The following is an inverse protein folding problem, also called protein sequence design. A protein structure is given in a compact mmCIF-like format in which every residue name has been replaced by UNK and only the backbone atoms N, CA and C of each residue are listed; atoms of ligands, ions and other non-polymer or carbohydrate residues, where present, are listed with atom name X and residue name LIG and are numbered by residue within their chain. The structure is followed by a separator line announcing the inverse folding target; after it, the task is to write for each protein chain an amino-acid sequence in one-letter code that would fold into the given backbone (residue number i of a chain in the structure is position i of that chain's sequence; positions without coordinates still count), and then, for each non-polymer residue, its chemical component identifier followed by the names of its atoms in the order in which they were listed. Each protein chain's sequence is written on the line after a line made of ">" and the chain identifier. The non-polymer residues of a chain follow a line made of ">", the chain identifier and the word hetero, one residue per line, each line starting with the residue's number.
data_IF_654662491167
#
_entry.id   IF_654662491167
#
_cell.length_a   1.000
_cell.length_b   1.000
_cell.length_c   1.000
_cell.angle_alpha   90.00
_cell.angle_beta   90.00
_cell.angle_gamma   90.00
#
_symmetry.space_group_name_H-M   'P 1'
#
loop_
_entity.id
_entity.type
_entity.pdbx_description
1 polymer ?
#
# COMPACT_ATOMS: atom_id res chain seq x y z
N UNK A 1 -7.75 -23.32 2.40
CA UNK A 1 -7.30 -22.33 3.01
C UNK A 1 -7.77 -21.53 3.50
N UNK A 2 -7.22 -20.43 4.65
CA UNK A 2 -7.57 -19.12 4.52
C UNK A 2 -7.29 -18.46 4.41
N UNK A 3 -7.46 -16.81 4.44
CA UNK A 3 -6.98 -15.59 4.14
C UNK A 3 -5.41 -15.47 4.86
N UNK A 4 -5.50 -15.53 5.98
CA UNK A 4 -3.96 -15.24 6.17
C UNK A 4 -2.67 -16.54 5.63
N UNK A 5 -3.07 -17.66 5.31
CA UNK A 5 -2.56 -19.04 4.73
C UNK A 5 -2.39 -18.51 3.31
N UNK A 6 -3.33 -17.78 2.61
CA UNK A 6 -3.58 -16.87 0.65
C UNK A 6 -2.60 -16.04 1.23
N UNK A 7 -2.43 -15.00 1.61
CA UNK A 7 -1.60 -14.24 2.13
C UNK A 7 -0.09 -14.46 2.09
N UNK A 8 0.23 -15.45 2.97
CA UNK A 8 1.36 -16.18 3.23
C UNK A 8 2.11 -16.83 1.77
N UNK A 9 1.12 -17.73 1.71
CA UNK A 9 1.37 -17.99 0.16
C UNK A 9 1.90 -17.22 -0.68
N UNK A 10 1.04 -16.22 -1.22
CA UNK A 10 1.08 -15.40 -2.34
C UNK A 10 2.45 -14.04 -1.87
N UNK A 11 2.97 -13.92 -0.66
CA UNK A 11 4.03 -13.44 -0.43
C UNK A 11 5.04 -14.16 -0.47
N UNK A 12 5.21 -15.36 -0.18
CA UNK A 12 6.52 -15.90 -0.66
C UNK A 12 6.67 -16.51 -1.83
N UNK A 13 5.78 -16.62 -2.38
CA UNK A 13 5.76 -16.63 -4.16
C UNK A 13 6.17 -15.46 -4.70
N UNK A 14 5.49 -14.38 -4.55
CA UNK A 14 6.25 -12.90 -4.65
C UNK A 14 8.00 -12.57 -4.02
N UNK A 15 8.11 -13.18 -3.09
CA UNK A 15 9.54 -12.88 -2.75
C UNK A 15 10.47 -13.58 -3.60
N UNK A 16 9.94 -15.00 -3.63
CA UNK A 16 10.90 -15.99 -4.74
C UNK A 16 11.41 -15.38 -6.37
N UNK A 17 9.84 -15.08 -7.13
CA UNK A 17 10.08 -14.06 -8.24
C UNK A 17 10.99 -12.84 -8.74
N UNK A 18 10.43 -12.10 -7.14
CA UNK A 18 11.82 -11.40 -7.08
C UNK A 18 13.16 -11.48 -6.56
N UNK A 19 13.20 -12.63 -6.15
CA UNK A 19 14.99 -12.75 -6.40
C UNK A 19 15.13 -13.71 -7.85
N UNK A 20 14.69 -13.72 -8.28
CA UNK A 20 14.59 -14.74 -9.58
C UNK A 20 14.59 -13.58 -10.91
N UNK A 21 14.16 -12.27 -10.56
CA UNK A 21 13.81 -11.51 -11.62
C UNK A 21 14.58 -10.25 -10.82
N UNK A 22 15.89 -10.20 -10.01
CA UNK A 22 16.40 -9.10 -9.61
C UNK A 22 17.54 -8.54 -10.42
N UNK A 23 17.79 -9.90 -11.09
CA UNK A 23 19.00 -8.99 -12.03
C UNK A 23 17.88 -8.50 -13.48
N UNK A 24 17.44 -8.34 -13.58
CA UNK A 24 16.14 -7.45 -14.57
C UNK A 24 15.47 -6.30 -13.97
N UNK A 25 15.88 -6.15 -12.51
CA UNK A 25 15.22 -4.76 -11.98
C UNK A 25 15.54 -4.04 -12.46
N UNK A 26 14.40 -2.92 -12.87
CA UNK A 26 14.88 -1.67 -13.60
C UNK A 26 15.11 -1.47 -14.88
N UNK A 27 15.02 -2.67 -15.67
CA UNK A 27 15.61 -2.59 -17.14
C UNK A 27 14.22 -3.05 -18.01
N UNK A 28 13.24 -3.51 -17.50
CA UNK A 28 11.81 -3.46 -18.15
C UNK A 28 11.57 -2.87 -17.87
N UNK A 29 11.57 -1.23 -17.51
CA UNK A 29 10.74 -0.17 -16.84
C UNK A 29 10.44 0.74 -18.23
N UNK A 30 9.06 0.93 -19.03
CA UNK A 30 8.60 1.56 -20.31
C UNK A 30 7.83 3.43 -19.20
N UNK A 31 8.94 4.40 -19.41
CA UNK A 31 8.66 5.57 -19.17
C UNK A 31 7.03 5.78 -20.10
N UNK A 32 5.53 6.37 -19.32
CA UNK A 32 4.69 6.60 -20.27
C UNK A 32 5.21 8.00 -20.49
N UNK A 33 4.76 8.38 -21.39
CA UNK A 33 5.14 9.51 -22.03
C UNK A 33 4.02 10.68 -22.15
N UNK A 34 3.53 10.98 -21.43
CA UNK A 34 2.31 12.17 -20.65
C UNK A 34 2.38 13.48 -22.50
N UNK A 35 1.20 13.95 -22.27
CA UNK A 35 1.25 14.93 -23.38
C UNK A 35 1.67 16.54 -21.89
N UNK A 36 2.30 17.40 -22.55
CA UNK A 36 2.96 18.33 -21.79
C UNK A 36 1.32 19.02 -21.29
N UNK A 37 1.56 19.56 -20.01
CA UNK A 37 0.57 19.75 -18.82
C UNK A 37 0.58 21.15 -18.95
N UNK A 38 -1.11 21.38 -19.48
CA UNK A 38 -1.80 22.86 -19.50
C UNK A 38 -1.74 23.53 -17.98
N UNK A 39 -1.22 24.27 -18.23
CA UNK A 39 -1.76 25.55 -17.08
C UNK A 39 -2.84 26.47 -16.94
N UNK A 40 -4.21 25.62 -16.29
CA UNK A 40 -5.29 25.57 -16.28
C UNK A 40 -5.59 26.79 -14.71
N UNK A 41 -4.49 27.14 -14.29
CA UNK A 41 -5.07 27.81 -12.97
C UNK A 41 -5.42 29.01 -12.56
N UNK A 42 -5.47 29.75 -13.83
CA UNK A 42 -6.32 30.68 -14.01
C UNK A 42 -7.59 30.88 -15.04
N UNK A 43 -7.58 30.14 -15.22
CA UNK A 43 -9.15 29.59 -15.52
C UNK A 43 -10.25 29.00 -14.75
N UNK A 44 -11.73 29.70 -14.84
CA UNK A 44 -12.57 29.42 -14.18
C UNK A 44 -13.30 27.46 -14.06
N UNK A 45 -13.58 27.40 -13.03
CA UNK A 45 -13.12 25.69 -12.91
C UNK A 45 -14.51 25.50 -14.27
N UNK A 46 -14.21 24.36 -14.66
CA UNK A 46 -15.32 23.87 -15.87
C UNK A 46 -14.72 22.30 -15.23
N UNK A 47 -15.86 21.73 -14.36
CA UNK A 47 -15.86 20.42 -13.96
C UNK A 47 -16.45 19.32 -14.39
N UNK A 48 -15.86 18.46 -14.91
CA UNK A 48 -16.34 16.95 -15.44
C UNK A 48 -16.72 16.15 -14.45
N UNK A 49 -18.09 16.14 -14.14
CA UNK A 49 -18.78 14.44 -13.24
C UNK A 49 -18.67 13.61 -13.74
N UNK A 50 -18.16 12.25 -13.43
CA UNK A 50 -17.86 10.86 -14.14
C UNK A 50 -18.58 9.89 -13.11
N UNK A 51 -20.07 9.66 -13.14
CA UNK A 51 -20.55 8.53 -11.91
C UNK A 51 -20.50 7.19 -12.33
N UNK A 52 -19.98 6.52 -11.54
CA UNK A 52 -20.10 4.98 -12.07
C UNK A 52 -20.95 4.14 -11.46
N UNK A 53 -21.54 3.46 -11.62
CA UNK A 53 -23.06 2.73 -11.83
C UNK A 53 -21.72 1.10 -10.80
N UNK A 54 -20.66 0.96 -11.04
CA UNK A 54 -20.23 -0.09 -10.39
C UNK A 54 -20.62 -1.38 -10.45
N UNK A 55 -21.06 -1.50 -11.53
CA UNK A 55 -22.37 -2.35 -12.08
C UNK A 55 -23.64 -3.11 -11.28
N UNK A 56 -23.36 -3.79 -10.06
CA UNK A 56 -24.47 -3.94 -8.98
C UNK A 56 -24.28 -3.03 -7.77
N UNK A 57 -23.12 -2.98 -7.94
CA UNK A 57 -22.52 -2.27 -6.71
C UNK A 57 -23.50 -1.26 -6.17
N UNK A 58 -23.06 -0.33 -7.00
CA UNK A 58 -24.38 1.00 -7.08
C UNK A 58 -25.11 1.22 -7.68
N UNK A 59 -25.10 0.71 -8.93
CA UNK A 59 -26.52 0.77 -9.76
C UNK A 59 -27.85 0.39 -9.11
N UNK A 60 -27.47 -0.79 -8.48
CA UNK A 60 -28.91 -1.32 -8.09
C UNK A 60 -29.33 -0.30 -7.01
N UNK A 61 -28.96 0.23 -5.96
CA UNK A 61 -28.86 0.68 -5.11
C UNK A 61 -29.54 1.95 -5.27
N UNK A 62 -28.19 3.33 -6.09
CA UNK A 62 -28.23 4.48 -5.93
C UNK A 62 -29.30 4.23 -7.82
N UNK A 63 -29.78 5.64 -7.88
CA UNK A 63 -30.10 5.45 -9.41
C UNK A 63 -29.14 6.52 -9.80
N UNK A 64 -28.68 5.99 -10.34
CA UNK A 64 -27.10 6.65 -10.81
C UNK A 64 -27.59 7.86 -12.41
N UNK A 65 -28.61 7.87 -13.31
CA UNK A 65 -29.18 8.26 -13.63
C UNK A 65 -29.71 10.04 -13.06
N UNK A 66 -30.65 9.85 -12.02
CA UNK A 66 -30.72 10.60 -11.42
C UNK A 66 -29.35 11.82 -10.89
N UNK A 67 -28.52 11.09 -10.25
CA UNK A 67 -27.08 11.58 -9.51
C UNK A 67 -26.44 12.33 -10.88
N UNK A 68 -26.87 11.87 -12.13
CA UNK A 68 -26.01 12.16 -13.17
C UNK A 68 -26.81 14.08 -13.29
N UNK A 69 -28.30 13.68 -13.66
CA UNK A 69 -29.12 15.05 -14.03
C UNK A 69 -29.00 16.14 -12.69
N UNK A 70 -28.76 15.77 -11.67
CA UNK A 70 -28.65 16.67 -10.53
C UNK A 70 -27.40 17.27 -10.89
N UNK A 71 -26.07 16.73 -10.77
CA UNK A 71 -25.09 16.88 -11.05
C UNK A 71 -24.63 18.12 -12.03
N UNK A 72 -26.01 18.20 -13.39
CA UNK A 72 -25.93 19.36 -14.40
C UNK A 72 -26.36 20.34 -13.86
N UNK A 73 -27.07 20.54 -13.10
CA UNK A 73 -27.68 21.57 -11.93
C UNK A 73 -26.36 22.35 -11.34
N UNK A 74 -25.28 22.14 -11.04
CA UNK A 74 -24.87 22.12 -9.92
C UNK A 74 -23.63 23.18 -10.39
N UNK A 75 -23.23 24.25 -9.62
CA UNK A 75 -22.11 25.35 -10.18
C UNK A 75 -20.88 24.46 -10.82
N UNK A 76 -20.33 25.39 -11.74
CA UNK A 76 -19.53 25.13 -12.47
C UNK A 76 -19.48 23.86 -13.18
N UNK A 77 -20.45 22.73 -12.96
CA UNK A 77 -20.45 21.14 -13.94
C UNK A 77 -20.63 22.54 -15.34
N UNK A 78 -19.35 21.70 -16.28
CA UNK A 78 -19.58 21.85 -17.76
C UNK A 78 -20.17 20.54 -18.22
N UNK A 79 -19.69 19.27 -17.85
CA UNK A 79 -20.21 17.79 -17.96
C UNK A 79 -20.59 16.51 -16.72
N UNK A 80 -21.69 16.36 -17.06
CA UNK A 80 -21.84 15.12 -16.35
C UNK A 80 -22.25 14.10 -17.35
N UNK A 81 -21.78 12.58 -16.78
CA UNK A 81 -22.24 11.43 -17.50
C UNK A 81 -21.54 10.33 -16.73
N UNK A 82 -22.79 9.21 -17.00
CA UNK A 82 -22.25 7.37 -15.93
C UNK A 82 -21.79 6.78 -17.34
N UNK A 83 -21.22 5.85 -16.25
CA UNK A 83 -20.52 4.89 -16.88
C UNK A 83 -20.61 3.48 -16.23
N UNK A 84 -20.70 1.96 -16.56
CA UNK A 84 -20.95 0.96 -16.13
C UNK A 84 -19.43 0.17 -15.16
N UNK A 85 -18.69 0.87 -15.86
CA UNK A 85 -17.34 0.68 -14.73
C UNK A 85 -16.27 1.79 -15.32
N UNK A 86 -16.32 2.93 -14.85
CA UNK A 86 -15.26 3.93 -14.82
C UNK A 86 -13.72 3.70 -14.93
N UNK A 87 -13.64 2.57 -14.14
CA UNK A 87 -12.27 1.79 -13.53
C UNK A 87 -11.75 1.07 -15.11
N UNK A 88 -12.63 0.89 -15.90
CA UNK A 88 -12.28 0.11 -17.74
C UNK A 88 -11.63 0.57 -18.15
N UNK A 89 -10.21 0.11 -18.87
CA UNK A 89 -9.30 1.04 -19.61
C UNK A 89 -9.86 1.89 -20.64
N UNK A 90 -10.94 1.17 -22.01
CA UNK A 90 -11.34 2.06 -22.40
C UNK A 90 -12.34 3.34 -22.02
N UNK A 91 -13.09 3.09 -20.54
CA UNK A 91 -13.89 4.60 -20.19
C UNK A 91 -12.75 5.28 -19.58
N UNK A 92 -11.31 4.63 -19.24
CA UNK A 92 -10.64 5.91 -18.51
C UNK A 92 -10.34 6.34 -19.74
N UNK A 93 -9.91 6.08 -21.07
CA UNK A 93 -9.49 6.85 -21.81
C UNK A 93 -10.86 7.59 -22.77
N UNK A 94 -12.16 7.36 -22.44
CA UNK A 94 -13.25 8.28 -22.89
C UNK A 94 -13.01 9.04 -22.22
N UNK A 95 -12.42 8.86 -20.81
CA UNK A 95 -12.57 10.20 -20.17
C UNK A 95 -11.96 11.46 -20.42
N UNK A 96 -10.45 10.61 -20.58
CA UNK A 96 -8.99 11.40 -20.73
C UNK A 96 -9.88 12.15 -22.16
N UNK A 97 -10.39 11.49 -22.89
CA UNK A 97 -11.22 12.56 -24.06
C UNK A 97 -11.74 13.47 -24.47
N UNK A 98 -12.98 12.78 -23.43
CA UNK A 98 -13.90 13.79 -23.18
C UNK A 98 -13.40 15.25 -21.88
N UNK A 99 -12.60 15.07 -21.71
CA UNK A 99 -11.75 16.28 -20.63
C UNK A 99 -11.26 17.33 -21.43
N UNK A 100 -10.27 16.49 -22.86
CA UNK A 100 -9.84 17.17 -23.91
C UNK A 100 -11.24 17.85 -24.89
N UNK A 101 -11.70 17.51 -25.39
CA UNK A 101 -12.93 17.85 -26.46
C UNK A 101 -13.68 18.49 -25.51
N UNK A 102 -13.98 18.73 -24.22
CA UNK A 102 -15.27 19.66 -23.61
C UNK A 102 -14.33 20.49 -23.11
N UNK A 103 -13.02 20.48 -22.84
CA UNK A 103 -12.10 21.67 -22.64
C UNK A 103 -12.23 21.67 -21.00
N UNK A 104 -12.54 20.33 -19.84
CA UNK A 104 -12.46 20.53 -18.81
C UNK A 104 -11.51 20.82 -17.94
N UNK A 105 -11.50 21.60 -16.69
CA UNK A 105 -10.20 21.63 -16.17
C UNK A 105 -10.54 20.59 -14.29
N UNK A 106 -11.00 20.44 -14.29
CA UNK A 106 -11.45 19.64 -13.03
C UNK A 106 -12.20 18.58 -13.24
N UNK A 107 -11.66 17.42 -12.78
CA UNK A 107 -12.58 16.12 -12.30
C UNK A 107 -13.27 15.96 -11.03
N UNK A 108 -13.99 15.14 -11.52
CA UNK A 108 -14.56 14.37 -10.57
C UNK A 108 -15.76 12.78 -10.64
N UNK A 109 -14.85 12.18 -10.12
CA UNK A 109 -15.40 10.33 -10.40
C UNK A 109 -16.25 10.15 -8.69
N UNK A 110 -17.45 10.18 -9.37
CA UNK A 110 -18.27 9.37 -8.04
C UNK A 110 -18.18 7.81 -8.40
N UNK A 111 -17.76 7.17 -7.72
CA UNK A 111 -17.62 5.64 -7.70
C UNK A 111 -17.07 5.05 -6.38
N UNK A 112 -16.28 4.33 -6.25
CA UNK A 112 -16.18 3.56 -5.12
C UNK A 112 -14.74 4.13 -4.30
N UNK A 113 -13.75 3.91 -3.29
CA UNK A 113 -13.05 4.65 -2.48
C UNK A 113 -11.64 4.47 -3.59
N UNK A 114 -11.39 5.98 -2.91
CA UNK A 114 -10.00 6.40 -3.98
C UNK A 114 -8.78 5.77 -3.36
N UNK A 115 -8.90 4.99 -2.86
CA UNK A 115 -7.83 3.38 -2.19
C UNK A 115 -7.96 3.00 -3.17
N UNK A 116 -8.59 2.49 -4.06
CA UNK A 116 -8.78 1.38 -5.11
C UNK A 116 -8.19 2.14 -6.34
N UNK A 117 -8.32 3.10 -6.97
CA UNK A 117 -8.22 3.90 -8.44
C UNK A 117 -7.93 5.14 -8.62
N UNK A 118 -7.65 5.69 -7.20
CA UNK A 118 -7.27 7.37 -7.34
C UNK A 118 -5.63 7.38 -8.43
N UNK A 119 -5.20 6.46 -8.40
CA UNK A 119 -3.80 6.32 -9.21
C UNK A 119 -4.29 6.69 -10.72
N UNK A 120 -5.47 5.47 -11.20
CA UNK A 120 -5.70 4.96 -12.46
C UNK A 120 -5.94 6.75 -13.05
N UNK A 121 -6.89 7.21 -12.19
CA UNK A 121 -7.70 8.54 -12.50
C UNK A 121 -6.44 9.81 -12.52
N UNK A 122 -5.97 9.43 -12.05
CA UNK A 122 -5.09 10.50 -11.94
C UNK A 122 -3.99 10.35 -12.85
N UNK A 123 -3.81 9.31 -13.44
CA UNK A 123 -3.29 9.02 -14.82
C UNK A 123 -4.09 9.35 -16.10
N UNK A 124 -5.33 9.07 -16.19
CA UNK A 124 -6.26 9.53 -17.11
C UNK A 124 -6.42 11.30 -17.11
N UNK A 125 -5.75 11.87 -16.14
CA UNK A 125 -5.74 13.35 -16.36
C UNK A 125 -4.60 13.88 -16.44
N UNK A 126 -3.79 13.16 -16.58
CA UNK A 126 -2.55 13.10 -17.34
C UNK A 126 -2.11 12.92 -18.40
N UNK A 127 -2.69 12.12 -18.67
CA UNK A 127 -3.16 11.62 -20.54
C UNK A 127 -3.95 12.51 -21.43
N UNK A 128 -4.88 13.48 -20.85
CA UNK A 128 -5.51 14.58 -20.89
C UNK A 128 -4.63 15.96 -20.83
N UNK A 129 -3.45 15.78 -20.49
CA UNK A 129 -2.76 17.15 -20.45
C UNK A 129 -3.23 18.21 -19.26
N UNK A 130 -4.13 17.44 -18.20
CA UNK A 130 -4.14 18.26 -17.22
C UNK A 130 -3.50 17.64 -15.71
N UNK A 131 -3.30 18.96 -14.79
CA UNK A 131 -2.85 18.66 -13.61
C UNK A 131 -3.43 17.15 -13.08
N UNK A 132 -2.57 16.17 -12.31
CA UNK A 132 -3.52 15.33 -11.70
C UNK A 132 -4.27 15.25 -10.01
N UNK A 133 -3.90 16.94 -9.47
CA UNK A 133 -4.34 17.21 -8.39
C UNK A 133 -5.58 18.18 -8.76
N UNK A 134 -6.02 17.99 -10.00
CA UNK A 134 -7.38 18.70 -10.43
C UNK A 134 -8.58 18.12 -10.31
N UNK A 135 -8.17 16.74 -9.58
CA UNK A 135 -9.21 15.71 -9.20
C UNK A 135 -9.54 15.29 -8.06
N UNK A 136 -10.55 14.85 -7.84
CA UNK A 136 -11.94 14.50 -6.73
C UNK A 136 -12.50 13.06 -6.88
N UNK A 137 -12.18 12.63 -5.75
CA UNK A 137 -13.49 11.15 -5.99
C UNK A 137 -14.12 11.38 -4.79
N UNK A 138 -15.61 11.09 -5.46
CA UNK A 138 -16.80 10.94 -4.17
C UNK A 138 -17.22 9.44 -4.39
N UNK A 139 -17.00 9.56 -2.98
CA UNK A 139 -17.07 7.94 -2.60
C UNK A 139 -19.02 7.47 -2.77
N UNK A 140 -19.49 6.95 -3.34
CA UNK A 140 -20.54 7.12 -3.67
C UNK A 140 -20.79 5.12 -3.63
N UNK A 141 -20.08 4.35 -3.11
CA UNK A 141 -20.10 3.22 -3.17
C UNK A 141 -20.21 2.97 -1.66
N UNK A 142 -18.74 2.60 -1.07
CA UNK A 142 -18.46 2.34 0.16
C UNK A 142 -19.08 3.24 1.18
N UNK A 143 -19.11 4.17 1.02
CA UNK A 143 -19.90 5.22 1.97
C UNK A 143 -21.23 5.64 2.10
N UNK A 144 -21.70 5.23 0.64
CA UNK A 144 -23.38 5.31 0.17
C UNK A 144 -24.21 4.12 -0.04
N UNK A 145 -24.26 3.37 -1.55
CA UNK A 145 -24.70 2.55 -1.32
C UNK A 145 -24.69 1.35 -1.06
N UNK A 146 -23.25 0.48 -0.01
CA UNK A 146 -22.84 -0.53 0.91
C UNK A 146 -23.67 -0.09 2.15
N UNK A 147 -23.45 1.37 2.74
CA UNK A 147 -24.22 1.96 4.03
C UNK A 147 -25.75 1.20 4.06
N UNK A 148 -26.54 1.98 2.58
CA UNK A 148 -27.71 2.11 2.70
C UNK A 148 -27.91 0.99 1.37
N UNK A 149 -27.66 -0.25 1.51
CA UNK A 149 -28.40 -1.35 0.49
C UNK A 149 -29.67 -1.73 0.45
N UNK A 150 -30.46 -1.44 1.60
CA UNK A 150 -31.82 -1.29 1.36
C UNK A 150 -32.98 0.26 1.60
N UNK A 151 -32.31 1.46 1.42
CA UNK A 151 -32.50 2.68 1.40
C UNK A 151 -32.53 3.25 0.19
N UNK A 152 -33.29 2.68 -0.89
CA UNK A 152 -32.39 3.09 -2.24
C UNK A 152 -32.56 5.19 -2.12
N UNK A 153 -33.52 5.33 -1.71
CA UNK A 153 -34.20 6.74 -1.74
C UNK A 153 -32.90 7.63 -1.08
N UNK A 154 -32.84 7.42 -0.04
CA UNK A 154 -32.08 8.12 0.69
C UNK A 154 -30.49 8.02 0.55
N UNK A 155 -30.24 6.54 -0.26
CA UNK A 155 -29.09 6.59 -0.82
C UNK A 155 -28.39 7.31 -1.79
N UNK A 156 -30.09 7.31 -2.78
CA UNK A 156 -29.34 8.22 -4.04
C UNK A 156 -29.36 9.74 -3.59
N UNK A 157 -29.99 10.16 -2.41
CA UNK A 157 -30.29 11.38 -2.31
C UNK A 157 -28.79 11.60 -1.41
N UNK A 158 -28.01 10.71 -0.78
CA UNK A 158 -26.42 11.07 -0.08
C UNK A 158 -25.94 10.98 -1.41
N UNK A 159 -26.37 10.23 -2.17
CA UNK A 159 -25.17 10.39 -3.86
C UNK A 159 -25.26 11.61 -3.85
N UNK A 160 -26.10 11.78 -4.12
CA UNK A 160 -26.37 13.72 -4.86
C UNK A 160 -25.69 14.35 -3.60
N UNK A 161 -25.45 14.36 -2.06
CA UNK A 161 -25.06 15.04 -1.48
C UNK A 161 -23.54 15.25 -1.67
N UNK A 162 -23.07 13.73 -1.49
CA UNK A 162 -21.28 13.54 -1.64
C UNK A 162 -21.05 14.11 -3.08
N UNK A 163 -21.55 13.93 -4.24
CA UNK A 163 -21.36 14.45 -5.54
C UNK A 163 -20.85 16.07 -5.54
N UNK A 164 -21.91 16.76 -4.65
CA UNK A 164 -22.61 18.24 -4.23
C UNK A 164 -21.18 18.64 -3.97
N UNK A 165 -20.88 17.85 -2.90
CA UNK A 165 -19.60 18.32 -1.63
C UNK A 165 -18.20 18.14 -2.93
N UNK A 166 -18.24 16.63 -3.03
CA UNK A 166 -17.01 16.74 -4.39
C UNK A 166 -17.11 17.72 -5.70
N UNK A 167 -17.97 18.02 -6.53
CA UNK A 167 -17.91 19.17 -7.26
C UNK A 167 -17.15 20.69 -6.85
N UNK A 168 -18.08 20.75 -5.21
CA UNK A 168 -17.65 22.32 -4.86
C UNK A 168 -16.32 22.30 -4.50
N UNK A 169 -15.93 20.99 -3.72
CA UNK A 169 -14.08 20.97 -3.28
C UNK A 169 -13.47 21.14 -4.95
N UNK A 170 -13.58 20.07 -5.63
CA UNK A 170 -13.17 20.48 -6.97
C UNK A 170 -13.66 21.78 -7.54
N UNK A 171 -13.86 22.73 -7.28
CA UNK A 171 -13.96 24.00 -8.17
C UNK A 171 -12.69 24.71 -7.70
N UNK A 172 -12.43 24.59 -6.43
CA UNK A 172 -11.46 24.87 -5.46
C UNK A 172 -9.82 24.33 -5.28
N UNK A 173 -9.61 23.69 -6.18
CA UNK A 173 -8.47 22.35 -6.23
C UNK A 173 -7.27 23.43 -6.86
N UNK A 174 -6.19 23.76 -6.62
CA UNK A 174 -4.82 23.85 -6.98
C UNK A 174 -4.03 22.98 -7.22
N UNK A 175 -2.94 23.24 -8.65
CA UNK A 175 -2.09 22.24 -8.75
C UNK A 175 -1.18 22.08 -7.90
N UNK A 176 -0.87 20.91 -8.15
CA UNK A 176 0.37 20.63 -7.23
C UNK A 176 1.33 20.18 -7.90
N UNK A 177 2.83 20.41 -7.41
CA UNK A 177 3.82 19.46 -8.30
C UNK A 177 4.34 18.33 -6.95
N UNK A 178 4.51 16.92 -7.82
CA UNK A 178 5.23 16.23 -7.04
C UNK A 178 6.29 16.10 -7.21
N UNK A 179 7.31 15.68 -5.92
CA UNK A 179 8.93 15.76 -5.59
C UNK A 179 8.94 14.69 -5.87
N UNK A 180 10.10 14.05 -6.25
CA UNK A 180 10.95 12.61 -5.99
C UNK A 180 12.00 13.08 -5.02
N UNK A 181 11.68 11.84 -4.00
CA UNK A 181 12.94 11.76 -3.24
C UNK A 181 13.96 10.28 -3.07
N UNK A 182 15.18 10.49 -2.64
CA UNK A 182 15.77 9.34 -2.94
C UNK A 182 15.65 8.73 -1.97
N UNK A 183 15.40 7.29 -2.43
CA UNK A 183 15.01 6.24 -0.76
C UNK A 183 16.67 5.46 -1.06
N UNK A 184 16.50 5.21 0.17
CA UNK A 184 17.72 4.27 0.91
C UNK A 184 17.74 3.01 0.59
N UNK A 185 18.60 2.27 -0.36
CA UNK A 185 17.77 0.90 -0.62
C UNK A 185 17.81 -0.29 0.24
N UNK A 186 18.74 0.11 1.44
CA UNK A 186 19.25 -0.82 2.89
C UNK A 186 17.70 -1.00 3.33
N UNK A 187 17.62 -2.32 4.29
CA UNK A 187 16.82 -2.60 4.94
C UNK A 187 17.56 -2.91 6.44
N UNK A 188 16.75 -2.59 7.39
CA UNK A 188 16.66 -3.08 8.47
C UNK A 188 16.18 -3.71 9.40
N UNK A 189 16.55 -5.34 9.89
CA UNK A 189 15.66 -6.36 10.04
C UNK A 189 16.00 -5.97 11.91
N UNK A 190 14.97 -6.22 12.75
CA UNK A 190 14.50 -6.35 14.28
C UNK A 190 14.62 -7.33 14.39
N UNK A 191 15.18 -8.33 14.97
CA UNK A 191 15.03 -9.64 15.39
C UNK A 191 15.51 -10.64 14.81
N UNK A 192 16.44 -11.63 15.29
CA UNK A 192 17.50 -12.93 14.53
C UNK A 192 16.10 -14.13 14.35
N UNK A 193 15.48 -14.13 14.61
CA UNK A 193 14.32 -15.45 14.82
C UNK A 193 14.34 -15.58 13.53
N UNK A 194 13.65 -16.73 12.95
CA UNK A 194 13.39 -17.22 11.96
C UNK A 194 12.68 -16.65 10.82
N UNK A 195 11.80 -15.70 10.92
CA UNK A 195 11.32 -14.51 10.71
C UNK A 195 11.76 -13.44 9.88
N UNK A 196 13.24 -13.04 10.89
CA UNK A 196 14.01 -12.38 10.54
C UNK A 196 14.91 -12.48 9.81
N UNK A 197 15.60 -13.71 9.78
CA UNK A 197 16.93 -14.26 8.97
C UNK A 197 16.36 -14.73 7.93
N UNK A 198 15.28 -15.00 7.62
CA UNK A 198 14.68 -15.35 6.15
C UNK A 198 14.44 -14.15 5.35
N UNK A 199 13.56 -13.19 6.24
CA UNK A 199 13.46 -11.87 5.37
C UNK A 199 15.01 -10.91 5.08
N UNK A 200 15.66 -10.99 5.62
CA UNK A 200 17.26 -10.59 5.74
C UNK A 200 17.77 -11.55 4.27
N UNK A 201 17.84 -13.05 4.86
CA UNK A 201 18.42 -13.79 3.33
C UNK A 201 17.46 -13.29 1.61
N UNK A 202 16.40 -13.09 2.11
CA UNK A 202 15.53 -12.90 0.69
C UNK A 202 16.00 -11.72 0.01
N UNK A 203 16.09 -10.44 1.00
CA UNK A 203 16.35 -9.23 0.48
C UNK A 203 17.83 -9.39 0.23
N UNK A 204 18.82 -9.66 0.74
CA UNK A 204 20.24 -9.90 0.31
C UNK A 204 20.58 -10.85 -0.92
N UNK A 205 19.72 -11.84 -1.29
CA UNK A 205 19.64 -12.74 -2.68
C UNK A 205 19.09 -11.49 -3.81
N UNK A 206 18.89 -10.63 -3.42
CA UNK A 206 17.75 -9.58 -4.22
C UNK A 206 18.61 -8.49 -4.54
N UNK A 207 19.85 -8.56 -3.85
CA UNK A 207 21.16 -7.05 -4.03
C UNK A 207 20.61 -6.46 -3.34
N UNK A 208 19.88 -6.51 -2.46
CA UNK A 208 19.80 -5.53 -1.22
C UNK A 208 21.15 -5.22 -0.16
N UNK A 209 21.39 -4.53 0.54
CA UNK A 209 22.30 -4.59 1.75
C UNK A 209 21.38 -4.77 2.69
N UNK A 210 21.56 -5.32 4.18
CA UNK A 210 20.57 -5.85 4.97
C UNK A 210 21.50 -5.91 6.52
N UNK A 211 21.04 -4.69 7.47
CA UNK A 211 21.04 -4.43 8.60
C UNK A 211 20.56 -5.66 9.39
N UNK A 212 20.75 -6.83 10.49
CA UNK A 212 20.37 -7.61 11.11
C UNK A 212 20.20 -7.52 12.68
N UNK A 213 19.46 -6.89 13.47
CA UNK A 213 19.81 -6.33 14.59
C UNK A 213 19.24 -7.88 15.94
N UNK A 214 19.89 -8.58 16.23
CA UNK A 214 19.18 -9.47 17.61
C UNK A 214 19.74 -8.58 18.92
N UNK A 215 18.48 -8.75 20.05
CA UNK A 215 19.01 -8.79 20.98
C UNK A 215 20.05 -9.90 22.09
N UNK A 216 19.58 -10.77 21.64
CA UNK A 216 20.69 -12.10 22.28
C UNK A 216 21.72 -12.08 21.74
N UNK A 217 22.73 -13.03 22.35
CA UNK A 217 23.97 -12.93 21.67
C UNK A 217 23.78 -13.84 20.20
N UNK A 218 22.76 -15.11 20.53
CA UNK A 218 22.45 -16.02 19.49
C UNK A 218 21.60 -15.77 18.55
N UNK A 219 21.54 -15.90 17.23
CA UNK A 219 20.80 -16.26 16.09
C UNK A 219 19.66 -17.11 16.39
N UNK A 220 18.30 -17.19 16.03
CA UNK A 220 17.62 -18.45 15.85
C UNK A 220 16.38 -18.05 16.70
N UNK A 221 15.93 -17.53 17.76
CA UNK A 221 14.61 -16.88 18.66
C UNK A 221 14.35 -18.73 19.15
N UNK A 222 12.97 -18.22 19.01
CA UNK A 222 12.22 -19.80 19.31
C UNK A 222 12.89 -21.07 18.61
N UNK A 223 12.76 -20.72 17.32
CA UNK A 223 13.63 -22.42 17.18
C UNK A 223 14.47 -23.03 17.47
N UNK A 224 15.39 -22.11 18.54
CA UNK A 224 16.22 -23.06 19.24
C UNK A 224 16.02 -24.65 19.90
N UNK A 225 14.63 -23.99 20.43
CA UNK A 225 13.96 -24.81 21.68
C UNK A 225 12.85 -26.09 20.84
N UNK A 226 12.47 -26.05 19.19
CA UNK A 226 12.02 -26.77 18.71
C UNK A 226 12.91 -27.67 18.21
N UNK A 227 13.39 -29.21 18.41
CA UNK A 227 13.51 -29.68 17.84
C UNK A 227 13.24 -30.92 16.45
N UNK A 228 11.98 -30.99 16.28
CA UNK A 228 11.29 -31.64 15.40
C UNK A 228 9.78 -30.50 14.98
N UNK A 229 9.50 -30.63 13.37
CA UNK A 229 8.31 -30.67 13.11
C UNK A 229 6.80 -31.35 13.59
N UNK A 230 5.74 -31.52 13.45
CA UNK A 230 4.87 -32.60 13.40
C UNK A 230 4.96 -33.17 12.36
N UNK A 231 5.70 -32.99 10.84
CA UNK A 231 6.06 -34.09 10.03
C UNK A 231 7.45 -34.68 10.09
N UNK A 232 8.26 -34.55 11.09
CA UNK A 232 9.39 -34.83 11.36
C UNK A 232 10.64 -34.38 10.92
N UNK A 233 10.23 -33.23 9.76
CA UNK A 233 11.30 -31.97 10.26
C UNK A 233 12.49 -31.79 11.16
N UNK A 234 13.86 -32.25 10.81
CA UNK A 234 14.80 -31.49 11.75
C UNK A 234 14.91 -29.83 11.88
N UNK A 235 14.74 -29.32 12.91
CA UNK A 235 14.51 -28.08 13.29
C UNK A 235 16.19 -27.41 13.17
N UNK A 236 16.81 -28.09 13.78
CA UNK A 236 18.10 -27.50 14.73
C UNK A 236 19.02 -28.26 12.99
N UNK A 237 18.30 -29.03 12.50
CA UNK A 237 19.85 -28.92 11.24
C UNK A 237 19.29 -27.77 10.04
N UNK A 238 17.76 -27.15 9.99
CA UNK A 238 17.53 -26.43 9.07
C UNK A 238 18.14 -25.07 10.14
N UNK A 239 17.67 -24.64 11.00
CA UNK A 239 18.28 -23.63 11.47
C UNK A 239 19.50 -23.70 11.53
N UNK A 240 20.55 -24.35 11.99
CA UNK A 240 21.94 -24.20 11.76
C UNK A 240 22.34 -24.35 10.24
N UNK A 241 21.41 -24.49 9.23
CA UNK A 241 22.21 -24.07 7.91
C UNK A 241 21.74 -22.73 7.19
N UNK A 242 20.36 -21.96 7.70
CA UNK A 242 20.03 -20.78 8.12
C UNK A 242 20.84 -19.82 8.27
N UNK A 243 21.12 -20.20 9.83
CA UNK A 243 22.52 -19.09 10.22
C UNK A 243 23.31 -19.39 9.47
N UNK A 244 24.57 -19.97 8.94
CA UNK A 244 25.42 -20.34 8.75
C UNK A 244 25.24 -19.46 6.76
N UNK A 245 24.07 -19.62 6.58
CA UNK A 245 23.84 -18.54 5.07
C UNK A 245 23.37 -17.35 5.34
N UNK A 246 23.15 -16.64 6.77
CA UNK A 246 23.05 -15.29 6.78
C UNK A 246 24.87 -14.66 7.52
N UNK A 247 25.29 -15.66 8.34
CA UNK A 247 26.38 -15.03 8.40
C UNK A 247 27.55 -15.20 7.41
N UNK A 248 27.36 -15.83 6.68
CA UNK A 248 28.47 -16.19 4.62
C UNK A 248 27.83 -15.25 3.96
N UNK A 249 26.21 -14.30 3.88
CA UNK A 249 26.05 -13.36 2.59
C UNK A 249 26.56 -11.96 3.03
N UNK A 250 27.45 -12.08 1.89
CA UNK A 250 28.18 -10.31 2.48
C UNK A 250 27.46 -9.46 2.51
N UNK A 251 26.47 -9.48 2.26
CA UNK A 251 25.40 -8.23 1.98
C UNK A 251 24.48 -8.40 3.33
N UNK A 252 24.36 -9.35 4.09
CA UNK A 252 24.13 -9.54 5.24
C UNK A 252 25.11 -8.68 6.95
N UNK A 253 24.73 -7.36 7.34
CA UNK A 253 25.38 -7.24 9.00
C UNK A 253 24.53 -7.61 9.73
N UNK A 254 25.07 -8.58 10.47
CA UNK A 254 24.41 -9.02 11.49
C UNK A 254 24.97 -8.18 12.99
N UNK A 255 24.71 -7.45 13.77
CA UNK A 255 24.72 -7.46 15.05
C UNK A 255 23.96 -7.90 16.75
N UNK A 256 24.49 -8.76 16.90
CA UNK A 256 23.82 -9.65 18.40
C UNK A 256 24.24 -8.98 19.14
N UNK A 257 23.83 -9.28 20.59
CA UNK A 257 23.84 -8.15 21.65
C UNK A 257 23.39 -6.45 21.62
N UNK A 258 22.36 -6.72 20.56
CA UNK A 258 22.22 -5.02 20.05
C UNK A 258 20.81 -5.33 20.61
N UNK A 259 20.52 -3.43 20.59
CA UNK A 259 18.95 -3.41 20.78
C UNK A 259 18.65 -1.87 19.81
N UNK A 260 17.58 -1.75 19.28
CA UNK A 260 17.08 -0.51 18.95
C UNK A 260 17.02 0.35 20.15
N UNK A 261 17.27 1.34 20.27
CA UNK A 261 16.80 2.82 20.90
C UNK A 261 16.44 4.03 20.53
N UNK A 262 16.23 4.44 18.75
CA UNK A 262 16.25 5.26 18.45
C UNK A 262 15.51 5.09 16.95
N UNK A 263 14.52 5.89 16.74
CA UNK A 263 14.36 6.11 15.12
C UNK A 263 13.71 7.28 14.77
N UNK A 264 14.20 7.41 13.54
CA UNK A 264 13.84 9.15 13.62
C UNK A 264 13.61 8.98 11.85
N UNK A 265 13.40 9.84 11.10
CA UNK A 265 13.03 9.72 9.84
C UNK A 265 11.63 9.47 8.96
N UNK A 266 11.43 9.25 7.57
CA UNK A 266 10.33 8.98 7.27
C UNK A 266 10.85 7.57 6.63
N UNK A 267 9.50 7.43 5.45
CA UNK A 267 9.73 5.89 4.61
C UNK A 267 10.57 6.28 3.35
N UNK A 268 10.99 5.33 3.57
CA UNK A 268 12.44 5.41 2.31
C UNK A 268 13.51 6.04 3.02
N UNK A 269 13.81 6.65 4.02
CA UNK A 269 15.07 7.85 4.66
C UNK A 269 14.99 7.57 6.26
N UNK A 270 15.07 6.05 6.84
CA UNK A 270 15.25 6.04 8.50
C UNK A 270 16.78 6.19 8.88
N UNK A 271 16.88 6.68 9.68
CA UNK A 271 17.90 6.72 10.54
C UNK A 271 18.01 5.83 11.86
N UNK A 272 18.19 4.93 12.26
CA UNK A 272 18.13 3.89 13.25
C UNK A 272 19.14 3.68 14.49
N UNK A 273 19.54 4.42 15.47
CA UNK A 273 20.25 3.85 16.51
C UNK A 273 20.00 2.29 17.07
N UNK A 274 21.07 1.72 16.98
CA UNK A 274 21.72 0.44 17.38
C UNK A 274 22.27 0.67 18.47
N UNK A 275 22.31 0.39 19.60
CA UNK A 275 23.05 0.15 20.74
C UNK A 275 24.05 -1.51 21.39
N UNK A 276 24.91 -2.01 21.16
CA UNK A 276 25.60 -3.54 21.68
C UNK A 276 26.89 -2.78 22.99
N UNK A 277 26.77 -3.10 23.66
CA UNK A 277 27.80 -3.40 24.64
C UNK A 277 28.02 -1.48 25.11
N UNK A 278 27.08 -0.85 25.21
CA UNK A 278 26.75 0.51 25.31
C UNK A 278 27.83 1.52 24.16
N UNK A 279 27.91 0.94 23.15
CA UNK A 279 28.63 1.62 21.56
C UNK A 279 26.99 1.84 20.93
N UNK A 280 27.34 2.84 20.27
CA UNK A 280 25.98 3.34 19.72
C UNK A 280 26.28 3.48 18.18
N UNK A 281 26.05 2.46 17.17
CA UNK A 281 25.75 2.85 15.84
C UNK A 281 24.41 3.87 15.11
N UNK A 282 24.55 4.44 14.39
CA UNK A 282 23.57 4.75 13.31
C UNK A 282 23.34 3.83 12.15
N UNK A 283 22.21 3.46 11.87
CA UNK A 283 21.96 2.74 10.73
C UNK A 283 21.25 3.91 9.66
N UNK A 284 21.49 4.10 8.17
CA UNK A 284 20.69 4.26 7.36
C UNK A 284 20.24 3.54 6.66
N UNK A 285 18.67 3.56 6.67
CA UNK A 285 17.87 2.87 5.39
C UNK A 285 16.72 3.09 5.50
N UNK A 286 15.52 2.23 4.45
CA UNK A 286 14.72 2.82 3.13
C UNK A 286 13.83 2.17 4.19
N UNK A 287 13.67 0.91 4.54
CA UNK A 287 12.83 0.03 5.25
C UNK A 287 13.20 -0.89 6.76
N UNK A 288 11.90 -0.81 7.31
CA UNK A 288 12.72 -1.66 8.99
C UNK A 288 11.55 -3.11 8.79
N UNK A 289 11.90 -3.78 8.97
CA UNK A 289 11.38 -5.55 8.88
C UNK A 289 11.40 -5.38 10.57
N UNK A 290 10.15 -5.77 11.43
CA UNK A 290 10.21 -5.99 12.76
C UNK A 290 9.50 -7.53 12.85
N UNK A 291 10.68 -8.27 13.53
CA UNK A 291 10.59 -9.43 13.18
C UNK A 291 11.15 -9.97 14.78
N UNK A 292 10.32 -9.62 15.80
CA UNK A 292 10.93 -9.37 17.11
C UNK A 292 10.34 -10.90 18.22
N UNK A 293 9.57 -11.12 16.87
CA UNK A 293 8.65 -12.73 17.72
C UNK A 293 8.01 -12.32 19.32
N UNK A 294 7.48 -13.67 19.53
CA UNK A 294 6.93 -13.56 20.73
C UNK A 294 7.30 -14.01 21.58
N UNK A 295 7.05 -13.93 23.25
CA UNK A 295 7.46 -14.95 24.48
C UNK A 295 6.38 -15.59 24.50
N UNK A 296 6.72 -17.09 25.16
CA UNK A 296 5.90 -18.13 25.50
C UNK A 296 4.66 -17.49 26.68
N UNK A 297 3.66 -17.59 26.52
CA UNK A 297 2.31 -17.33 28.09
C UNK A 297 2.71 -18.11 28.59
N UNK A 298 3.16 -17.96 30.39
CA UNK A 298 3.06 -18.97 30.82
C UNK A 298 1.96 -18.72 31.92
N UNK A 299 0.77 -18.92 31.77
CA UNK A 299 -0.21 -19.10 33.09
C UNK A 299 -0.14 -19.18 34.16
N UNK A 300 -1.37 -18.23 34.76
CA UNK A 300 -0.66 -18.80 36.77
C UNK A 300 -2.37 -19.05 37.16
N UNK A 301 -3.05 -19.39 35.98
CA UNK A 301 -4.27 -20.22 35.71
C UNK A 301 -4.49 -21.26 36.52
N UNK A 302 -5.48 -21.75 36.90
CA UNK A 302 -5.94 -23.08 37.23
C UNK A 302 -4.38 -23.97 38.13
N UNK A 303 -3.59 -23.20 38.64
CA UNK A 303 -2.29 -24.00 39.36
C UNK A 303 -1.14 -24.33 38.80
N UNK A 304 -1.28 -23.90 37.39
CA UNK A 304 -0.14 -24.14 36.38
C UNK A 304 0.99 -23.93 36.96
N UNK A 305 2.28 -24.98 36.67
CA UNK A 305 3.27 -24.71 36.96
C UNK A 305 4.03 -24.35 39.24
N UNK A 306 2.33 -24.36 39.69
CA UNK A 306 2.73 -24.32 41.35
C UNK A 306 2.62 -25.57 41.85
N UNK A 307 1.93 -27.07 41.26
CA UNK A 307 2.23 -27.88 41.59
C UNK A 307 2.89 -29.10 41.00
N UNK A 308 3.64 -29.26 41.81
CA UNK A 308 4.80 -30.25 41.81
C UNK A 308 3.61 -31.92 41.39
N UNK A 309 3.42 -32.17 40.25
CA UNK A 309 2.68 -33.61 39.61
C UNK A 309 1.53 -33.50 38.59
N UNK A 310 2.16 -32.79 37.13
CA UNK A 310 1.16 -32.73 35.99
C UNK A 310 2.48 -32.35 35.04
#
# INVERSE_FOLDING_TARGET
>A
RDIPESVMTASGADALCSQFLAYRRGKLDRERIYPPEKDVSAEEPKVGVFVCHCGANIGRVVDVPSVVEYACTLKNIAHAEQSTFACAADTAQKIAETIREKGLNRVVVAACTPRTHEPLFRDTLREAGINPYYFDMANIREHCSWVHSREKEDATQKAKDIVRMSAARASHLEPLQGFELPVDKRALVVGGGLAGMTSALSLAEQGFEVYLVEKNTDLGGMARRIHYTLEGMDVQAYLGDLIGKVYRHSSIHVSTDSTVTEASGYVGNFITQVTSEGRVQKIRHGITIIATGAEEYKPTEYLYGKTTGY
#
